data_IF_842799646702
#
_entry.id   IF_842799646702
#
_cell.length_a   1.000
_cell.length_b   1.000
_cell.length_c   1.000
_cell.angle_alpha   90.00
_cell.angle_beta   90.00
_cell.angle_gamma   90.00
#
_symmetry.space_group_name_H-M   'P 1'
#
loop_
_entity.id
_entity.type
_entity.pdbx_description
1 polymer ?
#
# COMPACT_ATOMS: atom_id res chain seq x y z
N UNK A 1 -51.11 -12.25 64.54
CA UNK A 1 -52.08 -11.88 64.63
C UNK A 1 -52.51 -10.32 64.83
N UNK A 2 -53.51 -9.07 64.10
CA UNK A 2 -54.20 -9.24 62.98
C UNK A 2 -54.90 -7.55 62.70
N UNK A 3 -54.81 -7.22 62.22
CA UNK A 3 -55.50 -6.27 61.18
C UNK A 3 -56.31 -5.27 61.78
N UNK A 4 -56.01 -3.78 61.02
CA UNK A 4 -57.61 -3.41 60.59
C UNK A 4 -56.87 -2.34 59.33
N UNK A 5 -57.49 -2.22 58.42
CA UNK A 5 -57.12 -1.13 56.82
C UNK A 5 -58.31 -0.06 57.48
N UNK A 6 -57.51 1.11 56.44
CA UNK A 6 -58.25 2.50 56.61
C UNK A 6 -57.82 3.00 55.13
N UNK A 7 -58.83 2.90 54.69
CA UNK A 7 -59.00 3.14 52.99
C UNK A 7 -59.61 4.58 52.75
N UNK A 8 -58.48 4.99 52.30
CA UNK A 8 -59.08 6.81 51.70
C UNK A 8 -59.24 6.65 50.28
N UNK A 9 -59.96 7.75 49.57
CA UNK A 9 -60.52 7.45 48.04
C UNK A 9 -60.73 9.28 48.28
N UNK A 10 -60.38 10.03 47.32
CA UNK A 10 -60.82 11.38 46.73
C UNK A 10 -59.57 11.58 45.32
N UNK A 11 -59.98 11.52 44.10
CA UNK A 11 -60.30 12.33 43.40
C UNK A 11 -59.51 12.99 42.94
N UNK A 12 -58.59 12.85 41.85
CA UNK A 12 -58.11 13.78 40.59
C UNK A 12 -57.85 15.37 40.66
N UNK A 13 -57.00 16.04 39.89
CA UNK A 13 -56.99 15.95 38.40
C UNK A 13 -55.83 16.10 37.52
N UNK A 14 -56.34 15.59 36.28
CA UNK A 14 -55.18 15.89 35.54
C UNK A 14 -53.78 15.81 35.43
N UNK A 15 -52.80 14.12 34.86
CA UNK A 15 -51.70 14.22 34.04
C UNK A 15 -52.25 14.19 32.61
N UNK A 16 -51.54 14.82 31.84
CA UNK A 16 -51.64 15.04 29.90
C UNK A 16 -51.12 13.82 29.66
N UNK A 17 -51.98 13.59 28.88
CA UNK A 17 -52.14 12.33 27.98
C UNK A 17 -50.82 12.26 26.79
N UNK A 18 -49.94 11.53 27.39
CA UNK A 18 -48.86 11.29 26.69
C UNK A 18 -49.37 10.29 25.34
N UNK A 19 -49.73 10.90 24.19
CA UNK A 19 -50.31 10.63 23.29
C UNK A 19 -49.48 9.06 22.62
N UNK A 20 -50.45 7.90 22.61
CA UNK A 20 -49.11 7.35 21.79
C UNK A 20 -49.57 7.60 20.74
N UNK A 21 -48.16 8.65 19.91
CA UNK A 21 -47.48 9.08 19.08
C UNK A 21 -47.52 7.28 17.70
N UNK A 22 -48.43 7.22 17.10
CA UNK A 22 -48.03 6.49 15.83
C UNK A 22 -46.73 6.59 15.45
N UNK A 23 -45.79 6.03 16.12
CA UNK A 23 -44.88 5.77 14.56
C UNK A 23 -44.95 5.39 13.82
N UNK A 24 -45.26 6.14 12.87
CA UNK A 24 -45.60 6.31 11.11
C UNK A 24 -44.47 5.29 11.09
N UNK A 25 -44.52 3.92 10.73
CA UNK A 25 -42.69 3.10 9.74
C UNK A 25 -43.04 3.67 8.39
N UNK A 26 -41.99 4.73 8.60
CA UNK A 26 -41.74 5.58 7.33
C UNK A 26 -40.57 4.67 6.50
N UNK A 27 -40.92 3.55 6.08
CA UNK A 27 -40.30 2.65 5.15
C UNK A 27 -39.73 3.47 3.78
N UNK A 28 -38.42 3.49 3.34
CA UNK A 28 -37.65 3.57 2.64
C UNK A 28 -37.68 5.61 1.90
N UNK A 29 -36.79 5.73 3.04
CA UNK A 29 -36.73 7.51 2.25
C UNK A 29 -35.46 7.72 1.63
N UNK A 30 -34.87 6.84 0.65
CA UNK A 30 -33.55 7.50 0.05
C UNK A 30 -33.32 8.68 -0.07
N UNK A 31 -32.52 9.52 0.93
CA UNK A 31 -32.30 10.51 1.25
C UNK A 31 -30.98 11.05 0.68
N UNK A 32 -31.18 11.18 -0.89
CA UNK A 32 -30.12 11.47 -2.04
C UNK A 32 -29.44 13.20 -1.45
N UNK A 33 -28.05 12.69 -0.78
CA UNK A 33 -27.74 13.95 -0.52
C UNK A 33 -25.97 14.08 -1.61
N UNK A 34 -26.61 14.59 -3.06
CA UNK A 34 -25.68 14.43 -4.44
C UNK A 34 -24.71 13.33 -4.98
N UNK A 35 -24.15 13.37 -5.38
CA UNK A 35 -23.61 12.11 -5.74
C UNK A 35 -23.12 10.67 -4.59
N UNK A 36 -23.20 10.95 -4.01
CA UNK A 36 -22.98 9.85 -2.62
C UNK A 36 -24.13 9.05 -1.97
N UNK A 37 -24.06 7.42 -2.75
CA UNK A 37 -25.17 7.03 -2.05
C UNK A 37 -24.95 6.06 -0.78
N UNK A 38 -25.28 7.00 0.51
CA UNK A 38 -25.48 6.47 1.73
C UNK A 38 -26.04 5.52 1.62
N UNK A 39 -25.59 4.20 1.12
CA UNK A 39 -26.04 3.08 1.64
C UNK A 39 -26.22 2.75 2.97
N UNK A 40 -26.77 3.08 3.55
CA UNK A 40 -27.55 2.13 5.13
C UNK A 40 -27.72 1.22 4.84
N UNK A 41 -26.65 0.26 4.87
CA UNK A 41 -26.49 -1.27 5.11
C UNK A 41 -26.47 -1.26 6.63
N UNK A 42 -27.86 -1.63 7.24
CA UNK A 42 -28.19 -2.61 8.48
C UNK A 42 -26.87 -2.25 9.14
N UNK A 43 -27.88 -1.26 10.47
CA UNK A 43 -26.87 -1.09 11.42
C UNK A 43 -27.06 -2.00 12.68
N UNK A 44 -27.23 -2.96 12.43
CA UNK A 44 -27.62 -4.48 13.55
C UNK A 44 -25.66 -5.16 13.04
N UNK A 45 -25.08 -5.03 12.33
CA UNK A 45 -23.66 -6.02 12.02
C UNK A 45 -22.81 -5.10 12.45
N UNK A 46 -22.17 -4.31 13.13
CA UNK A 46 -21.28 -3.55 13.70
C UNK A 46 -20.72 -4.11 14.67
N UNK A 47 -19.78 -5.43 15.23
CA UNK A 47 -19.33 -5.00 16.00
C UNK A 47 -18.41 -3.83 16.85
N UNK A 48 -18.23 -3.60 17.96
CA UNK A 48 -18.19 -2.59 18.44
C UNK A 48 -16.59 -2.34 18.65
N UNK A 49 -16.12 -1.64 17.80
CA UNK A 49 -14.28 -1.80 17.95
C UNK A 49 -14.51 -0.48 17.42
N UNK A 50 -14.35 0.67 18.51
CA UNK A 50 -13.95 1.91 18.45
C UNK A 50 -13.43 2.48 16.88
N UNK A 51 -14.84 3.37 16.51
CA UNK A 51 -14.70 4.07 15.05
C UNK A 51 -13.07 4.60 14.69
N UNK A 52 -12.80 3.46 13.67
CA UNK A 52 -12.49 4.02 12.59
C UNK A 52 -13.57 4.29 11.31
N UNK A 53 -13.50 5.54 11.09
CA UNK A 53 -14.51 5.96 9.79
C UNK A 53 -13.96 4.75 8.65
N UNK A 54 -14.16 3.48 8.65
CA UNK A 54 -14.02 3.16 7.39
C UNK A 54 -14.55 3.71 6.14
N UNK A 55 -13.39 5.19 5.97
CA UNK A 55 -13.61 5.52 4.38
C UNK A 55 -13.53 4.16 3.66
N UNK A 56 -14.79 3.94 2.76
CA UNK A 56 -14.58 2.63 1.69
C UNK A 56 -13.40 3.42 0.50
N UNK A 57 -12.59 3.11 0.97
CA UNK A 57 -11.73 4.22 -0.13
C UNK A 57 -12.01 2.60 -1.28
N UNK A 58 -12.61 3.49 -2.41
CA UNK A 58 -13.40 2.58 -3.16
C UNK A 58 -11.70 2.33 -4.02
N UNK A 59 -10.58 1.69 -3.79
CA UNK A 59 -9.75 1.53 -5.00
C UNK A 59 -9.99 1.65 -6.71
N UNK A 60 -11.16 1.72 -6.79
CA UNK A 60 -11.41 1.53 -8.03
C UNK A 60 -12.08 2.76 -8.63
N UNK A 61 -11.98 3.91 -7.97
CA UNK A 61 -13.00 4.92 -8.05
C UNK A 61 -12.25 5.73 -8.84
N UNK A 62 -11.11 6.56 -7.96
CA UNK A 62 -10.16 7.48 -8.21
C UNK A 62 -8.72 6.78 -8.92
N UNK A 63 -8.31 7.66 -9.93
CA UNK A 63 -6.63 7.43 -10.15
C UNK A 63 -5.82 7.89 -9.00
N UNK A 64 -5.78 8.67 -7.80
CA UNK A 64 -5.10 9.34 -6.99
C UNK A 64 -4.77 8.32 -6.08
N UNK A 65 -5.97 7.04 -5.79
CA UNK A 65 -5.37 6.43 -4.84
C UNK A 65 -4.32 5.15 -4.91
N UNK A 66 -4.10 4.72 -6.32
CA UNK A 66 -2.84 4.38 -6.93
C UNK A 66 -1.54 4.53 -7.27
N UNK A 67 -1.87 6.79 -7.30
CA UNK A 67 -0.39 7.19 -7.31
C UNK A 67 0.24 7.65 -6.23
N UNK A 68 -0.09 7.45 -5.35
CA UNK A 68 0.63 7.53 -3.39
C UNK A 68 1.37 6.48 -3.28
N UNK A 69 0.86 5.26 -3.22
CA UNK A 69 1.42 4.23 -3.07
C UNK A 69 2.63 3.62 -4.10
N UNK A 70 2.38 4.66 -5.29
CA UNK A 70 3.26 3.85 -6.40
C UNK A 70 4.24 4.37 -6.26
N UNK A 71 4.49 6.14 -5.69
CA UNK A 71 5.55 6.97 -5.94
C UNK A 71 6.26 6.62 -4.28
N UNK A 72 5.15 6.44 -3.20
CA UNK A 72 5.52 5.98 -2.24
C UNK A 72 6.99 4.70 -1.79
N UNK A 73 6.15 3.62 -3.15
CA UNK A 73 7.70 2.56 -2.98
C UNK A 73 8.30 2.70 -3.84
N UNK A 74 7.79 3.63 -5.20
CA UNK A 74 9.46 3.86 -6.23
C UNK A 74 10.49 4.70 -5.86
N UNK A 75 10.22 6.08 -4.99
CA UNK A 75 11.17 6.79 -4.64
C UNK A 75 12.21 6.42 -3.94
N UNK A 76 12.09 5.59 -2.59
CA UNK A 76 13.62 4.80 -2.26
C UNK A 76 14.59 4.20 -3.23
N UNK A 77 13.79 3.53 -4.08
CA UNK A 77 14.53 3.05 -5.07
C UNK A 77 14.79 3.74 -6.26
N UNK A 78 14.94 4.70 -7.03
CA UNK A 78 15.27 5.89 -7.76
C UNK A 78 16.63 6.82 -7.12
N UNK A 79 16.08 6.88 -5.39
CA UNK A 79 17.07 7.62 -4.72
C UNK A 79 18.93 6.34 -4.36
N UNK A 80 18.30 5.07 -4.59
CA UNK A 80 19.30 4.06 -4.36
C UNK A 80 20.07 4.15 -5.98
N UNK A 81 19.18 4.22 -7.00
CA UNK A 81 19.50 4.04 -8.28
C UNK A 81 20.54 5.13 -8.76
N UNK A 82 19.59 6.25 -8.33
CA UNK A 82 20.62 7.48 -8.62
C UNK A 82 22.28 7.17 -8.12
N UNK A 83 21.94 7.14 -6.52
CA UNK A 83 23.29 6.80 -5.93
C UNK A 83 24.35 5.83 -6.94
N UNK A 84 24.25 4.80 -7.38
CA UNK A 84 24.91 3.95 -7.79
C UNK A 84 25.34 4.47 -9.22
N UNK A 85 24.39 4.84 -9.54
CA UNK A 85 24.50 5.42 -11.33
C UNK A 85 25.64 7.03 -11.22
N UNK A 86 25.22 7.43 -10.35
CA UNK A 86 25.81 8.97 -9.77
C UNK A 86 27.43 8.21 -9.64
N UNK A 87 27.82 7.26 -8.62
CA UNK A 87 29.13 6.71 -8.19
C UNK A 87 29.86 5.91 -9.35
N UNK A 88 29.15 5.22 -10.03
CA UNK A 88 29.50 4.72 -11.58
C UNK A 88 30.23 6.01 -12.51
N UNK A 89 29.54 6.45 -12.68
CA UNK A 89 29.53 7.70 -13.90
C UNK A 89 30.86 8.72 -13.22
N UNK A 90 31.41 8.89 -11.74
CA UNK A 90 32.37 9.66 -11.49
C UNK A 90 33.63 8.60 -11.90
N UNK A 91 33.45 7.56 -11.23
CA UNK A 91 34.64 6.91 -11.16
C UNK A 91 34.61 6.31 -13.04
N UNK A 92 33.97 6.24 -14.01
CA UNK A 92 34.13 6.24 -15.02
C UNK A 92 34.99 7.32 -15.77
N UNK A 93 34.80 8.39 -15.75
CA UNK A 93 34.60 10.26 -16.03
C UNK A 93 36.49 10.12 -15.38
N UNK A 94 37.11 9.38 -14.17
CA UNK A 94 38.19 9.35 -14.23
C UNK A 94 39.17 8.44 -14.86
N UNK A 95 38.47 7.43 -15.62
CA UNK A 95 39.24 6.46 -16.58
C UNK A 95 40.01 7.26 -18.02
N UNK A 96 41.12 6.55 -17.92
CA UNK A 96 41.71 7.25 -19.06
C UNK A 96 41.14 7.03 -20.37
N UNK A 97 40.51 6.20 -20.88
CA UNK A 97 39.75 5.96 -22.19
C UNK A 97 38.86 7.24 -22.37
N UNK A 98 38.52 7.82 -20.94
CA UNK A 98 37.48 9.44 -21.04
C UNK A 98 38.14 10.11 -21.55
N UNK A 99 40.33 10.51 -21.13
CA UNK A 99 40.75 11.58 -21.45
C UNK A 99 41.13 11.49 -22.65
N UNK A 100 41.37 10.29 -23.44
CA UNK A 100 41.01 10.01 -24.54
C UNK A 100 40.22 10.51 -25.99
N UNK A 101 38.79 10.20 -25.16
CA UNK A 101 37.55 10.77 -25.75
C UNK A 101 38.02 12.50 -25.65
N UNK A 102 37.73 13.10 -24.54
CA UNK A 102 38.18 14.17 -24.72
C UNK A 102 39.14 15.30 -25.47
N UNK A 103 40.14 14.07 -25.68
CA UNK A 103 41.32 14.98 -26.63
C UNK A 103 40.99 14.50 -28.08
N UNK A 104 40.15 13.51 -28.26
CA UNK A 104 39.53 13.79 -29.68
C UNK A 104 38.04 14.74 -30.01
N UNK A 105 38.19 15.66 -29.18
CA UNK A 105 37.11 16.82 -29.12
C UNK A 105 35.66 15.90 -29.16
N UNK A 106 35.41 15.21 -28.15
CA UNK A 106 33.90 14.45 -27.92
C UNK A 106 32.87 15.52 -28.04
N UNK A 107 32.12 16.01 -27.54
CA UNK A 107 31.04 17.22 -26.67
C UNK A 107 30.65 16.04 -25.52
N UNK A 108 30.44 16.95 -24.57
CA UNK A 108 30.26 16.37 -23.31
C UNK A 108 29.07 15.58 -23.04
N UNK A 109 27.98 15.72 -23.73
CA UNK A 109 27.08 14.84 -23.82
C UNK A 109 27.18 12.90 -24.30
N UNK A 110 28.44 13.65 -25.47
CA UNK A 110 28.84 12.46 -25.95
C UNK A 110 29.59 11.55 -25.32
N UNK A 111 30.32 11.80 -24.61
CA UNK A 111 31.44 11.26 -23.52
C UNK A 111 30.55 10.47 -22.44
N UNK A 112 29.11 11.32 -21.72
CA UNK A 112 28.35 11.27 -20.53
C UNK A 112 27.65 9.77 -21.26
N UNK A 113 26.69 9.78 -22.27
CA UNK A 113 26.11 9.10 -22.97
C UNK A 113 26.73 7.67 -23.38
N UNK A 114 27.85 7.82 -24.44
CA UNK A 114 28.23 6.47 -24.83
C UNK A 114 29.63 6.11 -24.17
N UNK A 115 29.95 7.29 -23.10
CA UNK A 115 31.65 5.99 -22.82
C UNK A 115 31.17 5.89 -21.20
N UNK A 116 30.50 7.01 -20.20
CA UNK A 116 30.46 7.03 -19.02
C UNK A 116 28.97 6.20 -18.73
N UNK A 117 28.27 6.67 -19.41
CA UNK A 117 26.60 5.71 -18.69
C UNK A 117 26.51 4.31 -19.08
N UNK A 118 27.21 3.78 -20.63
CA UNK A 118 27.26 2.65 -21.08
C UNK A 118 28.49 1.71 -19.66
N UNK A 119 29.17 2.69 -19.35
CA UNK A 119 30.00 1.75 -18.28
C UNK A 119 29.31 1.59 -16.79
N UNK A 120 28.20 2.97 -16.48
CA UNK A 120 27.87 2.89 -15.44
C UNK A 120 26.37 1.55 -15.50
N UNK A 121 25.94 0.62 -16.57
CA UNK A 121 25.13 -0.07 -16.84
C UNK A 121 25.69 -1.98 -16.11
N UNK A 122 27.09 -1.58 -15.74
CA UNK A 122 27.34 -2.77 -15.29
C UNK A 122 27.10 -2.94 -14.42
N UNK A 123 27.38 -2.23 -12.99
CA UNK A 123 27.26 -2.06 -11.35
C UNK A 123 25.07 -1.96 -11.48
N UNK A 124 24.50 -1.29 -11.88
CA UNK A 124 23.20 -0.81 -12.19
C UNK A 124 22.48 -2.23 -12.57
N UNK A 125 22.99 -3.39 -13.57
CA UNK A 125 22.33 -4.98 -14.11
C UNK A 125 22.13 -5.57 -12.68
N UNK A 126 23.71 -5.22 -12.15
CA UNK A 126 23.77 -6.42 -10.69
C UNK A 126 23.16 -5.97 -9.56
N UNK A 127 22.27 -4.80 -9.51
CA UNK A 127 21.60 -4.11 -8.19
C UNK A 127 20.12 -4.30 -8.67
N UNK A 128 19.66 -4.52 -10.12
CA UNK A 128 18.51 -4.81 -10.40
C UNK A 128 17.60 -5.59 -9.74
N UNK A 129 18.33 -7.18 -9.42
CA UNK A 129 18.09 -8.30 -8.97
C UNK A 129 17.35 -7.53 -6.81
N UNK A 130 18.27 -7.29 -6.66
CA UNK A 130 18.03 -6.71 -5.30
C UNK A 130 16.65 -5.72 -5.02
N UNK A 131 17.16 -4.65 -5.83
CA UNK A 131 15.78 -3.63 -6.40
C UNK A 131 14.55 -4.66 -6.61
N UNK A 132 14.42 -5.63 -7.40
CA UNK A 132 13.24 -6.17 -7.34
C UNK A 132 12.83 -6.67 -6.42
N UNK A 133 13.85 -7.47 -5.78
CA UNK A 133 13.21 -7.98 -4.08
C UNK A 133 12.17 -6.80 -3.16
N UNK A 134 13.49 -5.54 -2.92
CA UNK A 134 13.49 -4.74 -2.02
C UNK A 134 11.68 -4.03 -2.51
N UNK A 135 11.39 -3.84 -3.57
CA UNK A 135 10.19 -3.48 -4.24
C UNK A 135 9.26 -4.34 -3.62
N UNK A 136 9.13 -5.56 -3.76
CA UNK A 136 8.02 -6.34 -3.50
C UNK A 136 8.09 -7.00 -2.14
N UNK A 137 9.16 -6.66 -0.95
CA UNK A 137 9.06 -6.57 0.16
C UNK A 137 8.76 -5.28 0.86
N UNK A 138 9.22 -4.05 0.37
CA UNK A 138 8.75 -2.48 0.39
C UNK A 138 6.86 -2.67 0.38
N UNK A 139 6.59 -3.79 -0.62
CA UNK A 139 5.12 -3.21 -0.97
C UNK A 139 4.23 -3.21 0.41
N UNK A 140 4.93 -4.69 1.23
CA UNK A 140 4.21 -4.97 3.05
C UNK A 140 4.00 -3.55 3.85
N UNK A 141 4.79 -2.01 3.32
CA UNK A 141 4.53 -1.43 4.29
C UNK A 141 3.70 -0.28 3.79
N UNK A 142 3.89 -0.60 2.47
CA UNK A 142 3.00 0.89 1.49
C UNK A 142 1.28 -0.10 1.91
N UNK A 143 1.28 -1.22 1.57
CA UNK A 143 -0.03 -1.45 1.82
C UNK A 143 -0.79 -1.44 3.30
N UNK A 144 -0.03 -1.31 3.99
CA UNK A 144 -0.61 -1.35 5.91
C UNK A 144 -0.60 -0.10 5.86
N UNK A 145 0.66 1.17 5.36
CA UNK A 145 0.23 2.21 5.25
C UNK A 145 -0.94 3.28 4.80
N UNK A 146 -1.19 2.64 3.48
CA UNK A 146 -2.22 3.18 2.45
C UNK A 146 -3.38 2.52 2.70
N UNK A 147 -3.50 1.72 3.82
CA UNK A 147 -4.49 0.19 3.32
C UNK A 147 -5.04 0.00 2.12
N UNK A 148 -4.43 -0.14 1.43
CA UNK A 148 -4.13 -1.16 0.36
C UNK A 148 -4.62 -2.58 0.51
N UNK A 149 -5.62 -3.63 -0.05
CA UNK A 149 -5.68 -4.57 0.31
C UNK A 149 -4.88 -5.02 -0.06
N UNK A 150 -4.18 -6.11 0.40
CA UNK A 150 -2.65 -6.93 -0.03
C UNK A 150 -2.70 -7.89 1.18
N UNK A 151 -1.42 -8.83 1.12
CA UNK A 151 -1.18 -9.67 2.44
C UNK A 151 -0.22 -9.24 3.01
N UNK A 152 0.13 -7.97 3.06
CA UNK A 152 0.99 -7.18 4.01
C UNK A 152 0.23 -7.02 5.70
N UNK A 153 -1.05 -6.42 5.10
CA UNK A 153 -1.74 -6.52 6.60
C UNK A 153 -2.37 -8.20 7.13
N UNK A 154 -2.50 -8.49 6.35
CA UNK A 154 -2.96 -10.29 7.36
C UNK A 154 -1.56 -10.63 7.85
N UNK A 155 -0.18 -10.59 7.08
CA UNK A 155 1.01 -11.08 7.85
C UNK A 155 0.84 -10.14 9.26
N UNK A 156 1.04 -8.83 9.28
CA UNK A 156 1.16 -8.19 10.36
C UNK A 156 -0.11 -8.70 11.42
N UNK A 157 -1.13 -9.11 10.93
CA UNK A 157 -2.68 -9.08 11.87
C UNK A 157 -2.10 -10.82 12.45
N UNK A 158 -1.53 -11.85 11.57
CA UNK A 158 -0.83 -12.97 11.93
C UNK A 158 0.21 -12.93 13.35
N UNK A 159 1.12 -12.25 13.00
CA UNK A 159 1.78 -11.94 14.45
C UNK A 159 1.61 -11.44 15.38
N UNK A 160 0.34 -10.21 15.47
CA UNK A 160 -0.51 -10.30 16.73
C UNK A 160 -1.28 -11.55 16.98
N UNK A 161 -1.59 -12.05 16.27
CA UNK A 161 -2.69 -13.19 16.84
C UNK A 161 -2.07 -14.53 16.63
N UNK A 162 -0.18 -14.53 16.88
CA UNK A 162 0.58 -15.71 17.15
C UNK A 162 0.10 -16.98 16.02
N UNK A 163 -0.39 -16.09 15.14
CA UNK A 163 -1.01 -17.42 13.61
C UNK A 163 0.57 -17.87 13.15
N UNK A 164 1.56 -18.78 13.94
CA UNK A 164 2.67 -19.27 13.31
C UNK A 164 2.57 -19.38 11.73
N UNK A 165 1.99 -20.76 11.73
CA UNK A 165 1.03 -21.01 9.95
C UNK A 165 1.03 -20.11 9.15
N UNK A 166 0.30 -19.21 9.00
CA UNK A 166 -0.06 -18.36 8.50
C UNK A 166 0.97 -17.27 8.19
N UNK A 167 1.84 -16.78 9.21
CA UNK A 167 2.76 -16.40 9.14
C UNK A 167 3.95 -17.16 8.17
N UNK A 168 4.26 -18.46 8.34
CA UNK A 168 5.01 -18.89 8.08
C UNK A 168 5.01 -19.40 6.18
N UNK A 169 3.47 -19.59 6.19
CA UNK A 169 2.98 -19.51 4.73
C UNK A 169 3.04 -18.25 3.63
N UNK A 170 2.75 -17.11 4.49
CA UNK A 170 2.84 -15.91 3.75
C UNK A 170 4.48 -15.15 3.08
N UNK A 171 5.27 -15.58 4.33
CA UNK A 171 6.54 -15.74 4.21
C UNK A 171 7.32 -16.90 3.02
N UNK A 172 6.56 -18.20 3.04
CA UNK A 172 7.55 -18.79 1.95
C UNK A 172 6.53 -18.67 0.30
N UNK A 173 5.20 -18.04 0.66
CA UNK A 173 5.24 -17.40 -0.96
C UNK A 173 5.97 -16.22 -1.13
N UNK A 174 6.07 -14.95 0.06
CA UNK A 174 7.16 -14.06 -1.17
C UNK A 174 8.42 -14.46 -0.86
N UNK A 175 8.79 -15.32 -0.38
CA UNK A 175 10.65 -16.01 -0.74
C UNK A 175 10.41 -17.04 -2.58
N UNK A 176 8.93 -17.30 -2.40
CA UNK A 176 9.48 -17.96 -3.98
C UNK A 176 8.80 -16.92 -5.05
N UNK A 177 8.08 -15.89 -4.82
CA UNK A 177 8.01 -15.02 -5.51
C UNK A 177 9.33 -13.85 -5.40
N UNK A 178 10.04 -13.44 -4.47
CA UNK A 178 11.61 -13.32 -4.33
C UNK A 178 12.70 -13.76 -5.63
N UNK A 179 12.21 -14.92 -5.17
CA UNK A 179 13.28 -15.86 -5.95
C UNK A 179 12.77 -16.12 -7.61
N UNK A 180 11.54 -15.83 -7.98
CA UNK A 180 11.22 -16.19 -8.94
C UNK A 180 11.52 -14.35 -9.83
N UNK A 181 11.48 -13.37 -9.22
CA UNK A 181 11.50 -11.92 -9.40
C UNK A 181 13.42 -11.82 -9.78
N UNK A 182 14.21 -12.69 -8.88
CA UNK A 182 15.72 -12.86 -8.98
C UNK A 182 15.77 -13.33 -10.21
N UNK A 183 15.14 -14.96 -11.06
CA UNK A 183 15.50 -15.44 -11.54
C UNK A 183 15.16 -14.73 -13.63
N UNK A 184 14.13 -14.46 -13.05
CA UNK A 184 13.30 -13.28 -14.19
C UNK A 184 14.54 -12.10 -14.79
N UNK A 185 14.84 -11.47 -13.61
CA UNK A 185 16.06 -10.78 -13.57
C UNK A 185 17.29 -11.17 -14.31
N UNK A 186 17.65 -12.49 -14.13
CA UNK A 186 18.85 -13.12 -14.58
C UNK A 186 18.78 -13.17 -15.42
N UNK A 187 17.72 -13.43 -16.03
CA UNK A 187 17.17 -14.28 -17.60
C UNK A 187 17.02 -12.71 -18.44
N UNK A 188 16.38 -12.21 -18.01
CA UNK A 188 16.34 -10.59 -18.35
C UNK A 188 18.03 -10.51 -19.24
N UNK A 189 19.34 -10.10 -18.27
CA UNK A 189 19.95 -9.49 -18.02
C UNK A 189 20.65 -10.84 -19.17
N UNK A 190 20.79 -12.11 -18.94
CA UNK A 190 21.30 -13.34 -20.24
C UNK A 190 20.87 -12.63 -21.14
N UNK A 191 19.53 -12.22 -21.59
CA UNK A 191 19.45 -12.20 -22.84
C UNK A 191 19.86 -10.84 -23.72
N UNK A 192 19.89 -9.96 -22.56
CA UNK A 192 20.36 -8.23 -22.97
C UNK A 192 22.08 -8.35 -23.36
N UNK A 193 22.85 -9.02 -22.68
CA UNK A 193 23.92 -9.37 -22.95
C UNK A 193 24.63 -10.70 -23.99
N UNK A 194 24.60 -10.61 -24.95
CA UNK A 194 25.51 -11.59 -26.14
C UNK A 194 26.48 -11.79 -25.86
N UNK A 195 27.67 -10.82 -24.63
CA UNK A 195 29.17 -10.96 -24.88
C UNK A 195 29.49 -11.66 -23.76
N UNK A 196 28.95 -12.06 -22.60
CA UNK A 196 29.04 -12.68 -21.63
C UNK A 196 29.24 -14.62 -22.18
N UNK A 197 29.67 -14.55 -23.15
CA UNK A 197 30.20 -15.46 -23.80
C UNK A 197 31.42 -16.12 -23.83
N UNK A 198 31.85 -16.40 -22.51
CA UNK A 198 32.98 -17.47 -22.38
C UNK A 198 33.08 -17.09 -20.67
#
# INVERSE_FOLDING_TARGET
>A
MGRRRGRWSSRHPNRPRASAGHVGRVRGAELRLGDVDLVLRDRAALPMDGGILYVDVSWHSDPIHWLLPAIALALPQVGFVARIVRASVLDALAQDYVRTAWAKGLTQRAVLIRHALRNALIPLATVMGPIAVATLMGSIVVETAFSVPGLGPDLINSIFNRSYFTVTGIFTFYSLLAGLAMLTVDIAYAAIDPKIRY
#
